data_IF_165708984562
#
_entry.id   IF_165708984562
#
_cell.length_a   1.000
_cell.length_b   1.000
_cell.length_c   1.000
_cell.angle_alpha   90.00
_cell.angle_beta   90.00
_cell.angle_gamma   90.00
#
_symmetry.space_group_name_H-M   'P 1'
#
loop_
_entity.id
_entity.type
_entity.pdbx_description
1 polymer ?
#
# COMPACT_ATOMS: atom_id res chain seq x y z
N UNK A 1 -30.78 56.45 19.79
CA UNK A 1 -31.98 56.11 19.04
C UNK A 1 -32.51 54.44 18.85
N UNK A 2 -32.39 53.83 19.54
CA UNK A 2 -32.42 52.65 19.66
C UNK A 2 -32.98 51.65 18.25
N UNK A 3 -32.68 50.73 18.24
CA UNK A 3 -33.25 49.84 17.49
C UNK A 3 -34.21 49.42 16.25
N UNK A 4 -34.11 48.75 15.13
CA UNK A 4 -34.39 47.53 14.90
C UNK A 4 -33.86 46.61 14.41
N UNK A 5 -34.12 45.20 14.70
CA UNK A 5 -33.53 44.13 14.39
C UNK A 5 -34.54 43.37 13.42
N UNK A 6 -34.09 43.47 12.28
CA UNK A 6 -34.19 42.10 11.12
C UNK A 6 -33.67 41.36 11.05
N UNK A 7 -34.35 39.73 12.07
CA UNK A 7 -33.61 38.65 11.74
C UNK A 7 -34.08 38.29 10.23
N UNK A 8 -32.96 37.83 9.66
CA UNK A 8 -32.68 37.27 8.70
C UNK A 8 -32.69 35.37 8.92
N UNK A 9 -33.65 34.73 8.96
CA UNK A 9 -33.55 33.45 9.19
C UNK A 9 -33.06 32.56 7.60
N UNK A 10 -32.05 32.27 7.63
CA UNK A 10 -31.92 31.71 5.95
C UNK A 10 -32.44 30.59 5.72
N UNK A 11 -33.09 30.27 4.85
CA UNK A 11 -33.96 29.17 4.35
C UNK A 11 -33.41 28.29 4.19
N UNK A 12 -33.09 26.54 4.61
CA UNK A 12 -32.11 25.50 4.28
C UNK A 12 -31.74 25.19 2.54
N UNK A 13 -31.48 25.82 2.00
CA UNK A 13 -31.14 25.76 0.44
C UNK A 13 -29.66 24.54 0.43
N UNK A 14 -29.60 24.62 1.87
CA UNK A 14 -27.85 23.97 1.90
C UNK A 14 -28.55 22.45 2.70
N UNK A 15 -29.54 21.67 2.39
CA UNK A 15 -29.82 20.53 2.89
C UNK A 15 -30.34 19.03 1.59
N UNK A 16 -30.25 19.49 0.34
CA UNK A 16 -30.35 18.91 -0.44
C UNK A 16 -29.82 18.36 -1.65
N UNK A 17 -28.67 19.41 -1.70
CA UNK A 17 -27.18 18.43 -2.44
C UNK A 17 -26.49 17.61 -1.72
N UNK A 18 -26.18 18.06 -0.60
CA UNK A 18 -25.73 17.08 0.30
C UNK A 18 -26.37 15.45 0.46
N UNK A 19 -27.39 14.90 0.07
CA UNK A 19 -28.22 13.79 -0.25
C UNK A 19 -27.48 12.96 -1.97
N UNK A 20 -26.73 13.99 -2.52
CA UNK A 20 -26.73 13.59 -3.78
C UNK A 20 -25.76 13.16 -4.31
N UNK A 21 -24.87 13.01 -3.52
CA UNK A 21 -23.34 12.22 -3.68
C UNK A 21 -22.50 10.99 -2.89
N UNK A 22 -23.74 10.52 -2.12
CA UNK A 22 -23.57 9.12 -1.20
C UNK A 22 -24.79 8.18 -1.65
N UNK A 23 -24.06 7.83 -3.43
CA UNK A 23 -24.96 6.73 -4.06
C UNK A 23 -24.38 6.52 -4.88
N UNK A 24 -23.38 5.75 -4.63
CA UNK A 24 -22.86 4.48 -5.83
C UNK A 24 -22.49 3.34 -5.54
N UNK A 25 -22.37 2.63 -4.47
CA UNK A 25 -21.68 1.25 -3.74
C UNK A 25 -22.98 0.57 -3.10
N UNK A 26 -23.60 -0.34 -3.22
CA UNK A 26 -24.25 -0.73 -2.11
C UNK A 26 -23.06 -1.29 -0.82
N UNK A 27 -23.85 -1.61 0.36
CA UNK A 27 -22.66 -2.34 0.95
C UNK A 27 -21.73 -3.59 1.08
N UNK A 28 -20.73 -3.47 0.98
CA UNK A 28 -20.11 -4.69 0.62
C UNK A 28 -20.89 -6.24 1.19
N UNK A 29 -21.94 -6.15 1.60
CA UNK A 29 -22.78 -7.23 2.06
C UNK A 29 -24.34 -7.03 1.41
N UNK A 30 -24.44 -6.25 0.76
CA UNK A 30 -25.38 -6.20 -0.33
C UNK A 30 -25.06 -6.20 -1.85
N UNK A 31 -26.49 -6.77 -2.73
CA UNK A 31 -26.01 -6.31 -3.74
C UNK A 31 -27.21 -5.71 -4.37
N UNK A 32 -26.90 -4.73 -5.61
CA UNK A 32 -27.75 -3.80 -6.10
C UNK A 32 -29.05 -4.33 -7.15
N UNK A 33 -30.04 -4.53 -7.13
CA UNK A 33 -31.14 -4.80 -7.80
C UNK A 33 -30.78 -4.00 -9.19
N UNK A 34 -31.77 -4.64 -10.15
CA UNK A 34 -31.71 -3.91 -11.48
C UNK A 34 -32.63 -2.62 -11.30
N UNK A 35 -32.97 -2.76 -10.59
CA UNK A 35 -34.18 -0.79 -10.39
C UNK A 35 -33.32 -0.23 -9.66
N UNK A 36 -32.46 -0.47 -8.98
CA UNK A 36 -31.10 0.56 -8.36
C UNK A 36 -31.11 0.65 -7.04
N UNK A 37 -32.14 -0.52 -6.46
CA UNK A 37 -31.87 -0.60 -4.75
C UNK A 37 -30.98 -1.62 -4.33
N UNK A 38 -30.73 -1.33 -3.09
CA UNK A 38 -30.18 -2.32 -2.75
C UNK A 38 -30.28 -3.48 -1.54
N UNK A 39 -30.10 -4.30 -1.49
CA UNK A 39 -30.81 -5.46 -0.94
C UNK A 39 -29.43 -6.62 -0.32
N UNK A 40 -30.14 -6.79 1.11
CA UNK A 40 -29.14 -7.65 1.40
C UNK A 40 -28.80 -9.33 1.01
N UNK A 41 -27.47 -10.11 1.20
CA UNK A 41 -27.32 -10.96 0.61
C UNK A 41 -28.55 -11.93 1.16
N UNK A 42 -28.87 -12.23 1.96
CA UNK A 42 -29.83 -13.26 2.30
C UNK A 42 -31.44 -12.97 1.49
N UNK A 43 -31.74 -12.02 0.85
CA UNK A 43 -32.66 -11.58 0.29
C UNK A 43 -32.32 -11.97 -1.45
N UNK A 44 -31.19 -12.65 -1.70
CA UNK A 44 -30.81 -13.55 -3.29
C UNK A 44 -30.49 -14.73 -3.36
N UNK A 45 -31.87 -15.03 -4.20
CA UNK A 45 -31.89 -16.30 -4.69
C UNK A 45 -32.67 -16.76 -3.13
N UNK A 46 -33.75 -16.30 -2.34
CA UNK A 46 -34.55 -16.89 -1.55
C UNK A 46 -36.43 -16.98 -2.09
N UNK A 47 -36.26 -17.45 -3.15
CA UNK A 47 -37.91 -17.70 -3.45
C UNK A 47 -38.70 -16.56 -4.08
N UNK A 48 -38.60 -15.00 -3.08
CA UNK A 48 -39.37 -14.03 -2.94
C UNK A 48 -38.50 -12.85 -3.73
N UNK A 49 -39.67 -12.60 -4.61
CA UNK A 49 -39.36 -10.51 -5.03
C UNK A 49 -38.98 -9.68 -4.00
N UNK A 50 -37.81 -9.37 -3.19
CA UNK A 50 -37.51 -8.80 -2.42
C UNK A 50 -37.09 -7.18 -3.20
N UNK A 51 -36.62 -7.56 -4.38
CA UNK A 51 -36.24 -6.40 -5.17
C UNK A 51 -37.37 -5.26 -5.61
N UNK A 52 -38.40 -5.93 -5.99
CA UNK A 52 -39.72 -5.71 -6.73
C UNK A 52 -39.85 -5.56 -7.95
N UNK A 53 -38.83 -5.75 -8.75
CA UNK A 53 -38.43 -6.18 -9.74
C UNK A 53 -37.91 -7.61 -10.36
N UNK A 54 -37.89 -8.61 -9.78
CA UNK A 54 -37.54 -9.62 -9.42
C UNK A 54 -36.19 -10.17 -9.68
N UNK A 55 -35.06 -8.70 -9.72
CA UNK A 55 -33.84 -8.91 -10.21
C UNK A 55 -33.02 -10.03 -9.29
N UNK A 56 -33.45 -10.10 -8.12
CA UNK A 56 -33.33 -10.90 -7.11
C UNK A 56 -32.76 -12.14 -7.47
N UNK A 57 -33.93 -12.81 -7.93
CA UNK A 57 -34.12 -13.94 -7.99
C UNK A 57 -34.27 -14.08 -9.33
N UNK A 58 -34.02 -13.32 -10.79
CA UNK A 58 -34.04 -13.45 -12.42
C UNK A 58 -32.18 -14.40 -12.18
N UNK A 59 -31.18 -14.52 -11.69
CA UNK A 59 -30.01 -15.39 -12.07
C UNK A 59 -29.48 -16.49 -11.15
N UNK A 60 -30.56 -17.20 -10.47
CA UNK A 60 -30.71 -17.84 -9.34
C UNK A 60 -30.57 -19.55 -10.01
N UNK A 61 -31.67 -19.46 -11.23
CA UNK A 61 -31.21 -20.90 -12.19
C UNK A 61 -30.87 -20.14 -13.65
N UNK A 62 -29.96 -20.10 -13.87
CA UNK A 62 -29.72 -19.69 -15.32
C UNK A 62 -29.20 -20.38 -16.52
N UNK A 63 -29.55 -20.48 -17.65
CA UNK A 63 -28.61 -21.01 -18.71
C UNK A 63 -27.42 -21.25 -18.79
N UNK A 64 -26.70 -22.09 -19.09
CA UNK A 64 -25.57 -21.85 -19.11
C UNK A 64 -24.74 -21.05 -20.19
N UNK A 65 -25.44 -20.49 -21.04
CA UNK A 65 -25.41 -20.01 -22.31
C UNK A 65 -25.37 -18.34 -22.25
N UNK A 66 -26.52 -18.08 -21.16
CA UNK A 66 -26.97 -16.86 -20.70
C UNK A 66 -25.67 -16.17 -20.25
N UNK A 67 -25.10 -14.73 -20.72
CA UNK A 67 -24.24 -14.22 -20.34
C UNK A 67 -24.70 -13.27 -18.75
N UNK A 68 -23.82 -13.01 -17.92
CA UNK A 68 -24.12 -12.93 -16.38
C UNK A 68 -23.96 -11.22 -16.41
N UNK A 69 -24.95 -10.90 -15.58
CA UNK A 69 -25.10 -9.01 -15.98
C UNK A 69 -23.26 -8.33 -16.01
N UNK A 70 -23.05 -7.07 -16.07
CA UNK A 70 -21.79 -6.39 -15.75
C UNK A 70 -21.83 -6.44 -14.27
N UNK A 71 -20.28 -6.66 -13.86
CA UNK A 71 -20.12 -6.92 -12.73
C UNK A 71 -20.55 -8.09 -11.35
N UNK A 72 -20.81 -8.91 -12.19
CA UNK A 72 -21.10 -10.41 -11.74
C UNK A 72 -20.32 -11.42 -12.55
N UNK A 73 -20.51 -12.63 -11.55
CA UNK A 73 -19.79 -13.47 -12.23
C UNK A 73 -19.86 -15.08 -12.27
N UNK A 74 -19.99 -15.61 -12.97
CA UNK A 74 -20.68 -16.95 -12.78
C UNK A 74 -20.31 -18.16 -12.29
N UNK A 75 -21.12 -18.82 -10.90
CA UNK A 75 -20.98 -19.78 -10.29
C UNK A 75 -20.33 -21.04 -11.52
N UNK A 76 -19.39 -21.67 -10.49
CA UNK A 76 -18.25 -23.18 -11.01
C UNK A 76 -19.41 -23.99 -11.56
N UNK A 77 -20.99 -24.19 -11.18
CA UNK A 77 -22.09 -25.06 -11.80
C UNK A 77 -22.70 -24.45 -13.18
N UNK A 78 -22.13 -23.67 -13.47
CA UNK A 78 -22.98 -22.11 -14.23
C UNK A 78 -24.20 -22.28 -14.94
N UNK A 79 -24.95 -22.73 -13.18
CA UNK A 79 -26.32 -22.27 -13.14
C UNK A 79 -26.92 -21.30 -12.63
N UNK A 80 -25.47 -20.57 -11.86
CA UNK A 80 -26.02 -19.09 -11.06
C UNK A 80 -24.99 -18.11 -11.44
N UNK A 81 -25.52 -16.51 -11.10
CA UNK A 81 -24.49 -15.54 -11.29
C UNK A 81 -24.58 -14.83 -10.01
N UNK A 82 -23.23 -14.78 -9.79
CA UNK A 82 -23.49 -13.71 -8.35
C UNK A 82 -22.56 -12.14 -8.45
N UNK A 83 -22.45 -11.08 -7.54
CA UNK A 83 -22.02 -10.29 -8.09
C UNK A 83 -20.21 -10.37 -7.78
N UNK A 84 -19.45 -10.23 -8.53
CA UNK A 84 -17.77 -10.88 -8.77
C UNK A 84 -17.13 -10.04 -7.14
N UNK A 85 -17.59 -9.63 -6.10
CA UNK A 85 -17.10 -9.20 -4.95
C UNK A 85 -17.29 -10.59 -4.08
N UNK A 86 -18.41 -11.66 -4.22
CA UNK A 86 -19.18 -12.75 -3.66
C UNK A 86 -17.98 -13.96 -4.12
N UNK A 87 -18.10 -14.11 -4.89
CA UNK A 87 -16.50 -15.12 -5.41
C UNK A 87 -15.52 -14.99 -4.47
N UNK A 88 -15.38 -16.05 -3.80
CA UNK A 88 -13.76 -15.89 -2.85
C UNK A 88 -13.69 -15.40 -1.43
N UNK A 89 -15.22 -15.57 -1.10
CA UNK A 89 -15.07 -13.98 0.25
C UNK A 89 -15.55 -14.83 1.37
N UNK A 90 -15.40 -16.05 1.23
CA UNK A 90 -15.29 -17.08 2.31
C UNK A 90 -16.78 -17.47 2.84
N UNK A 91 -17.79 -17.41 2.01
CA UNK A 91 -19.19 -18.22 2.24
C UNK A 91 -19.64 -18.64 1.39
N UNK A 92 -21.17 -19.16 0.99
CA UNK A 92 -21.40 -19.96 0.47
C UNK A 92 -22.25 -19.38 -0.94
N UNK A 93 -22.31 -18.93 -1.69
CA UNK A 93 -23.70 -18.51 -2.38
C UNK A 93 -23.59 -19.63 -3.65
N UNK A 94 -23.31 -19.77 -4.43
CA UNK A 94 -23.18 -21.15 -5.46
C UNK A 94 -24.03 -22.46 -5.06
N UNK A 95 -24.70 -22.82 -5.81
CA UNK A 95 -25.82 -24.11 -5.54
C UNK A 95 -24.29 -25.68 -5.66
N UNK A 96 -23.66 -26.22 -4.81
CA UNK A 96 -23.55 -27.55 -4.65
C UNK A 96 -21.68 -26.75 -4.86
N UNK A 97 -21.23 -27.31 -5.77
CA UNK A 97 -19.38 -26.71 -5.80
C UNK A 97 -19.29 -25.24 -5.25
N UNK A 98 -18.89 -25.08 -4.50
CA UNK A 98 -18.46 -24.04 -4.04
C UNK A 98 -17.21 -23.30 -4.86
N UNK A 99 -17.77 -22.24 -4.87
CA UNK A 99 -16.91 -20.73 -5.32
C UNK A 99 -15.72 -20.61 -4.84
N UNK A 100 -15.61 -21.26 -3.66
CA UNK A 100 -14.61 -21.19 -2.49
C UNK A 100 -13.34 -22.61 -2.71
N UNK A 101 -14.01 -23.27 -3.34
CA UNK A 101 -13.14 -24.72 -4.26
C UNK A 101 -12.56 -24.77 -5.22
N UNK A 102 -13.29 -23.61 -6.46
CA UNK A 102 -12.56 -23.20 -7.52
C UNK A 102 -10.94 -22.50 -7.49
N UNK A 103 -11.28 -21.52 -5.77
CA UNK A 103 -10.16 -20.97 -5.54
C UNK A 103 -8.88 -21.74 -5.06
N UNK A 104 -8.71 -22.88 -5.42
CA UNK A 104 -7.22 -23.35 -5.10
C UNK A 104 -6.38 -24.00 -6.18
N UNK A 105 -6.66 -23.11 -7.42
CA UNK A 105 -5.70 -23.27 -7.97
C UNK A 105 -4.85 -21.94 -7.54
N UNK A 106 -5.67 -20.87 -6.97
CA UNK A 106 -4.87 -19.75 -5.68
C UNK A 106 -4.36 -20.38 -4.38
N UNK A 107 -4.53 -21.37 -4.12
CA UNK A 107 -4.18 -22.05 -2.65
C UNK A 107 -3.02 -22.35 -2.46
N UNK A 108 -2.26 -23.23 -4.11
CA UNK A 108 -1.23 -23.65 -3.78
C UNK A 108 -0.17 -22.52 -4.23
N UNK A 109 -0.30 -21.45 -4.81
CA UNK A 109 0.37 -20.67 -4.89
C UNK A 109 0.20 -19.04 -3.79
N UNK A 110 -0.78 -19.04 -3.05
CA UNK A 110 -0.76 -18.63 -1.75
C UNK A 110 0.14 -19.41 -0.82
N UNK A 111 -0.22 -20.50 -0.68
CA UNK A 111 0.49 -21.27 0.21
C UNK A 111 2.08 -21.07 -0.13
N UNK A 112 2.68 -21.00 -1.11
CA UNK A 112 4.23 -20.91 -1.65
C UNK A 112 4.43 -19.32 -0.99
N UNK A 113 3.42 -17.93 -1.28
CA UNK A 113 3.66 -16.97 -0.74
C UNK A 113 3.66 -16.86 0.41
N UNK A 114 3.11 -17.75 1.42
CA UNK A 114 2.94 -17.66 2.70
C UNK A 114 4.18 -18.08 3.25
N UNK A 115 4.84 -19.20 2.68
CA UNK A 115 5.83 -20.13 3.03
C UNK A 115 6.91 -19.09 2.98
N UNK A 116 7.29 -18.45 2.07
CA UNK A 116 8.50 -17.62 1.25
C UNK A 116 8.06 -16.21 2.37
N UNK A 117 6.73 -15.73 2.88
CA UNK A 117 6.96 -14.74 3.34
C UNK A 117 7.51 -14.98 4.62
N UNK A 118 6.76 -16.03 5.13
CA UNK A 118 7.13 -16.91 6.75
C UNK A 118 8.77 -17.19 6.50
N UNK A 119 9.75 -17.76 5.31
CA UNK A 119 11.17 -18.08 5.57
C UNK A 119 12.12 -16.97 5.33
N UNK A 120 11.72 -15.85 4.71
CA UNK A 120 12.13 -14.61 4.53
C UNK A 120 12.17 -13.84 5.90
N UNK A 121 10.71 -13.92 6.27
CA UNK A 121 11.05 -13.10 7.60
C UNK A 121 12.11 -13.91 9.03
N UNK A 122 12.15 -15.07 8.77
CA UNK A 122 12.88 -15.83 9.55
C UNK A 122 14.77 -15.46 9.64
N UNK A 123 14.66 -15.90 7.69
CA UNK A 123 15.90 -15.26 7.42
C UNK A 123 16.50 -13.45 8.13
N UNK A 124 15.70 -12.59 8.17
CA UNK A 124 15.96 -11.43 8.84
C UNK A 124 16.19 -11.66 10.52
N UNK A 125 15.16 -12.49 11.17
CA UNK A 125 15.26 -12.90 12.45
C UNK A 125 16.55 -13.56 12.80
N UNK A 126 17.23 -14.47 11.46
CA UNK A 126 18.58 -14.86 11.85
C UNK A 126 19.85 -14.44 11.38
N UNK A 127 19.34 -12.97 11.23
CA UNK A 127 20.60 -12.23 11.15
C UNK A 127 21.58 -11.48 12.22
N UNK A 128 20.53 -11.78 13.31
CA UNK A 128 20.66 -11.48 14.87
C UNK A 128 22.05 -12.20 15.11
N UNK A 129 22.89 -11.69 15.57
CA UNK A 129 23.98 -12.38 15.98
C UNK A 129 24.59 -12.19 18.04
N UNK A 130 24.70 -13.82 18.13
CA UNK A 130 24.50 -14.03 19.42
C UNK A 130 25.58 -13.13 20.32
N UNK A 131 26.67 -12.56 19.79
CA UNK A 131 27.77 -12.11 20.80
C UNK A 131 28.11 -10.90 20.84
N UNK A 132 27.99 -10.28 19.47
CA UNK A 132 28.09 -8.40 19.33
C UNK A 132 27.55 -7.95 19.99
N UNK A 133 27.63 -7.31 21.10
CA UNK A 133 27.03 -6.14 22.01
C UNK A 133 28.05 -4.84 21.07
N UNK A 134 27.48 -3.87 20.86
CA UNK A 134 25.87 -3.33 20.26
C UNK A 134 25.88 -3.04 18.79
N UNK A 135 26.71 -4.32 18.26
CA UNK A 135 26.08 -4.31 16.53
C UNK A 135 25.55 -5.86 16.08
N UNK A 136 23.97 -6.36 17.02
CA UNK A 136 23.62 -7.80 16.72
C UNK A 136 22.99 -7.70 14.95
N UNK A 137 22.02 -6.47 14.83
CA UNK A 137 22.06 -6.48 13.80
C UNK A 137 22.70 -5.66 12.40
N UNK A 138 23.26 -5.38 13.35
CA UNK A 138 24.60 -4.72 11.71
C UNK A 138 24.26 -3.47 11.25
N UNK A 139 24.77 -2.88 10.40
CA UNK A 139 24.81 -1.38 9.89
C UNK A 139 23.79 -1.38 9.19
N UNK A 140 23.02 -2.15 8.72
CA UNK A 140 21.61 -2.20 8.16
C UNK A 140 20.61 -2.06 8.79
N UNK A 141 20.44 -2.22 10.39
CA UNK A 141 19.32 -2.19 11.02
C UNK A 141 17.93 -1.48 10.51
N UNK A 142 18.61 0.14 9.84
CA UNK A 142 17.03 0.39 9.59
C UNK A 142 16.14 -0.07 7.99
N UNK A 143 17.08 -0.75 7.72
CA UNK A 143 16.25 -1.97 6.69
C UNK A 143 15.34 -3.03 7.21
N UNK A 144 16.48 -3.59 7.95
CA UNK A 144 15.66 -4.79 9.02
C UNK A 144 14.38 -4.44 9.41
N UNK A 145 14.34 -3.39 10.40
CA UNK A 145 13.21 -2.57 10.89
C UNK A 145 12.24 -2.39 9.76
N UNK A 146 12.65 -1.44 8.80
CA UNK A 146 11.09 -1.62 7.82
C UNK A 146 10.75 -2.90 7.03
N UNK A 147 11.71 -3.65 6.64
CA UNK A 147 11.14 -5.32 6.11
C UNK A 147 10.56 -5.50 6.78
N UNK A 148 11.30 -6.12 8.27
CA UNK A 148 10.52 -7.23 9.32
C UNK A 148 8.51 -6.17 9.60
N UNK A 149 8.55 -4.94 9.92
CA UNK A 149 7.28 -4.13 10.05
C UNK A 149 6.41 -4.43 8.85
N UNK A 150 6.88 -4.19 7.47
CA UNK A 150 5.70 -4.31 6.50
C UNK A 150 5.40 -5.72 6.64
N UNK A 151 6.31 -6.89 6.86
CA UNK A 151 6.02 -7.99 6.50
C UNK A 151 5.07 -8.23 7.57
N UNK A 152 4.89 -7.89 9.20
CA UNK A 152 4.22 -8.12 10.31
C UNK A 152 4.39 -6.81 11.46
N UNK A 153 2.66 -6.12 10.99
CA UNK A 153 2.82 -4.69 12.11
C UNK A 153 3.20 -5.23 13.42
N UNK A 154 3.26 -6.27 13.92
CA UNK A 154 3.15 -6.44 15.14
C UNK A 154 4.54 -6.76 15.53
N UNK A 155 5.55 -6.96 14.56
CA UNK A 155 7.09 -6.61 15.07
C UNK A 155 7.27 -5.79 16.06
N UNK A 156 7.04 -4.65 16.03
CA UNK A 156 7.38 -3.39 17.39
C UNK A 156 5.96 -2.95 18.32
N UNK A 157 5.04 -4.16 18.44
CA UNK A 157 4.16 -4.05 19.26
C UNK A 157 4.54 -4.45 20.88
N UNK A 158 3.81 -3.82 21.63
CA UNK A 158 4.19 -3.92 23.40
C UNK A 158 4.70 -5.71 23.51
N UNK A 159 5.97 -5.60 24.17
CA UNK A 159 6.14 -6.73 24.92
C UNK A 159 7.08 -7.51 23.82
N UNK A 160 7.52 -7.02 22.31
CA UNK A 160 8.35 -7.82 21.43
C UNK A 160 9.93 -7.59 21.51
N UNK A 161 10.60 -8.62 22.32
CA UNK A 161 11.77 -8.22 22.91
C UNK A 161 12.55 -8.04 21.52
N UNK A 162 12.12 -8.50 20.21
CA UNK A 162 12.95 -8.49 18.99
C UNK A 162 13.16 -6.88 18.39
N UNK A 163 11.35 -6.16 18.92
CA UNK A 163 11.56 -4.76 18.58
C UNK A 163 11.94 -3.91 19.30
N UNK A 164 11.82 -4.42 21.03
CA UNK A 164 12.80 -3.68 21.83
C UNK A 164 14.62 -3.48 21.31
N UNK A 165 14.99 -4.64 20.88
CA UNK A 165 16.84 -4.64 20.59
C UNK A 165 16.70 -4.39 19.40
N UNK A 166 15.97 -4.03 18.60
CA UNK A 166 16.24 -3.54 16.90
C UNK A 166 15.99 -1.74 17.57
N UNK A 167 14.77 -0.96 18.90
CA UNK A 167 15.18 -0.17 18.55
C UNK A 167 16.12 0.35 19.41
N UNK A 168 16.45 -0.17 20.36
CA UNK A 168 17.50 -0.13 20.88
C UNK A 168 19.35 0.39 19.96
N UNK A 169 19.10 -0.72 19.03
CA UNK A 169 20.15 -0.46 18.14
C UNK A 169 20.47 0.66 17.23
N UNK A 170 18.83 0.61 16.68
CA UNK A 170 18.68 2.45 15.80
C UNK A 170 18.94 3.54 16.72
N UNK A 171 19.25 3.54 17.67
CA UNK A 171 19.31 4.54 18.66
C UNK A 171 20.62 5.30 18.58
N UNK A 172 21.34 4.01 19.28
CA UNK A 172 22.68 4.13 19.17
C UNK A 172 23.43 4.18 17.67
N UNK A 173 23.12 3.49 17.15
CA UNK A 173 23.32 3.87 15.66
C UNK A 173 23.44 5.20 14.41
N UNK A 174 22.66 5.48 14.82
CA UNK A 174 21.68 7.12 14.59
C UNK A 174 22.65 8.27 15.15
N UNK A 175 22.57 8.28 16.83
CA UNK A 175 23.91 8.88 17.98
C UNK A 175 24.72 8.67 17.23
N UNK A 176 25.54 7.88 16.82
CA UNK A 176 26.79 7.54 16.87
C UNK A 176 26.94 8.37 15.13
N UNK A 177 26.42 7.92 14.53
CA UNK A 177 26.35 8.73 13.23
C UNK A 177 26.23 10.50 12.78
N UNK A 178 24.89 11.31 14.43
CA UNK A 178 24.82 12.19 14.17
C UNK A 178 26.30 12.91 14.53
N UNK A 179 26.38 12.43 15.50
CA UNK A 179 28.18 12.48 16.42
C UNK A 179 29.81 12.78 16.11
N UNK A 180 29.47 12.09 14.73
CA UNK A 180 30.66 12.22 13.48
C UNK A 180 30.74 13.24 12.95
N UNK A 181 31.77 13.60 12.78
CA UNK A 181 32.00 15.09 11.14
C UNK A 181 31.82 14.71 9.94
N UNK A 182 31.39 12.72 9.83
CA UNK A 182 31.22 12.21 8.66
C UNK A 182 29.38 12.36 8.38
N UNK A 183 28.95 13.21 7.72
CA UNK A 183 28.00 13.60 7.18
C UNK A 183 27.38 12.91 6.72
N UNK A 184 25.98 11.91 7.19
CA UNK A 184 25.22 11.12 6.73
C UNK A 184 24.67 11.56 5.56
N UNK A 185 24.34 10.08 4.35
CA UNK A 185 23.93 10.90 3.33
C UNK A 185 21.99 11.01 3.04
N UNK A 186 21.73 12.01 2.44
CA UNK A 186 20.51 12.64 2.40
C UNK A 186 19.50 11.21 1.82
N UNK A 187 19.83 10.27 1.78
CA UNK A 187 19.02 8.53 1.28
C UNK A 187 19.23 7.52 2.43
N UNK A 188 20.08 8.11 3.43
CA UNK A 188 20.43 7.67 4.45
C UNK A 188 19.88 7.60 5.37
N UNK A 189 19.78 9.00 5.45
CA UNK A 189 18.91 9.64 6.63
C UNK A 189 17.41 9.29 6.57
N UNK A 190 17.06 9.36 5.35
CA UNK A 190 15.78 9.07 4.63
C UNK A 190 15.43 7.34 5.42
N UNK A 191 16.12 6.15 5.27
CA UNK A 191 16.13 5.32 5.60
C UNK A 191 15.60 5.28 7.06
N UNK A 192 16.73 5.95 8.00
CA UNK A 192 16.56 5.73 9.45
C UNK A 192 15.28 6.57 9.74
N UNK A 193 14.85 7.70 8.78
CA UNK A 193 13.33 8.50 9.56
C UNK A 193 12.07 7.25 9.07
N UNK A 194 12.05 6.48 8.15
CA UNK A 194 11.26 5.19 7.27
C UNK A 194 11.37 3.83 8.68
N UNK A 195 12.70 3.99 9.27
CA UNK A 195 13.15 2.75 10.47
C UNK A 195 12.39 3.54 11.58
N UNK A 196 12.58 4.79 12.09
CA UNK A 196 12.05 5.12 13.61
C UNK A 196 10.06 5.63 13.11
N UNK A 197 10.06 5.97 12.32
CA UNK A 197 8.21 5.56 12.07
C UNK A 197 7.95 4.15 12.82
N UNK A 198 8.29 2.99 11.74
CA UNK A 198 8.19 1.61 11.93
C UNK A 198 8.05 1.15 13.28
N UNK A 199 9.66 1.77 13.92
CA UNK A 199 9.80 1.19 15.39
C UNK A 199 9.20 2.24 16.66
N UNK A 200 8.57 3.00 16.08
CA UNK A 200 8.09 3.58 17.28
C UNK A 200 8.55 4.79 18.16
N UNK A 201 9.70 5.35 16.74
CA UNK A 201 10.24 6.61 17.44
C UNK A 201 9.98 7.67 16.74
N UNK A 202 9.66 8.71 17.80
CA UNK A 202 9.52 9.87 16.82
C UNK A 202 10.92 10.53 16.14
N UNK A 203 10.91 10.66 14.67
CA UNK A 203 11.62 11.16 13.74
C UNK A 203 12.22 12.65 14.02
N UNK A 204 10.97 13.39 14.84
CA UNK A 204 10.81 14.82 14.75
C UNK A 204 11.28 15.46 16.19
N UNK A 205 11.75 14.35 16.81
CA UNK A 205 12.07 15.22 18.08
C UNK A 205 12.87 13.25 18.77
N UNK A 206 14.19 13.17 17.75
CA UNK A 206 15.34 12.11 17.96
C UNK A 206 15.68 12.96 18.91
N UNK A 207 16.14 12.80 20.02
CA UNK A 207 16.99 12.65 21.17
C UNK A 207 17.74 14.99 20.84
N UNK A 208 16.18 15.49 20.85
CA UNK A 208 16.72 16.88 20.36
C UNK A 208 16.86 17.20 18.59
N UNK A 209 17.14 16.54 18.16
CA UNK A 209 17.35 16.29 16.52
C UNK A 209 16.37 16.08 16.05
N UNK A 210 15.69 17.08 14.98
CA UNK A 210 14.20 17.04 14.21
C UNK A 210 14.78 17.01 12.50
N UNK A 211 15.11 15.33 12.60
CA UNK A 211 15.77 14.76 11.38
C UNK A 211 14.68 14.65 10.08
N UNK A 212 13.93 15.13 10.11
CA UNK A 212 12.46 15.21 9.12
C UNK A 212 13.00 16.83 8.56
N UNK A 213 13.07 17.80 9.49
CA UNK A 213 13.44 19.10 9.05
C UNK A 213 14.86 19.20 8.46
N UNK A 214 15.74 18.48 9.04
CA UNK A 214 16.95 18.18 8.06
C UNK A 214 16.66 17.39 7.11
N UNK A 215 16.24 16.60 6.83
CA UNK A 215 15.63 16.03 5.41
C UNK A 215 15.26 17.24 4.45
N UNK A 216 14.28 17.61 5.05
CA UNK A 216 13.50 19.03 4.22
C UNK A 216 14.51 19.86 3.64
N UNK A 217 15.41 20.58 5.02
CA UNK A 217 16.22 21.69 4.00
C UNK A 217 17.43 20.62 3.19
N UNK A 218 17.71 19.47 3.39
CA UNK A 218 18.85 18.98 2.57
C UNK A 218 18.07 18.84 0.91
N UNK A 219 16.85 18.26 0.88
CA UNK A 219 16.22 18.03 -0.25
C UNK A 219 15.54 20.03 -1.21
N UNK A 220 15.62 20.52 -0.58
CA UNK A 220 15.75 22.17 -1.00
C UNK A 220 16.55 22.74 -1.49
N UNK A 221 17.76 22.13 -0.88
CA UNK A 221 19.24 22.42 -0.80
C UNK A 221 19.88 22.31 -2.16
N UNK A 222 19.23 21.05 -2.81
CA UNK A 222 19.94 20.47 -3.14
C UNK A 222 19.72 21.18 -5.23
N UNK A 223 18.46 21.75 -5.25
CA UNK A 223 17.78 22.58 -6.25
C UNK A 223 17.32 21.63 -7.31
N UNK A 224 17.65 20.47 -7.26
CA UNK A 224 17.44 19.51 -8.14
C UNK A 224 17.10 18.72 -7.50
N UNK A 225 15.97 18.06 -7.88
CA UNK A 225 15.21 16.74 -7.63
C UNK A 225 15.65 15.41 -7.99
N UNK A 226 16.73 15.02 -7.05
CA UNK A 226 17.33 13.37 -8.41
C UNK A 226 16.58 12.28 -7.58
N UNK A 227 16.23 12.46 -6.10
CA UNK A 227 15.45 10.83 -5.79
C UNK A 227 14.57 11.06 -5.31
N UNK A 228 13.08 10.15 -5.90
CA UNK A 228 11.86 10.17 -5.43
C UNK A 228 11.80 9.47 -4.16
N UNK A 229 12.74 8.76 -3.48
CA UNK A 229 12.99 8.28 -2.32
C UNK A 229 12.63 9.23 -1.05
N UNK A 230 13.03 10.11 -1.05
CA UNK A 230 13.16 11.18 0.07
C UNK A 230 12.15 12.43 0.09
N UNK A 231 10.90 12.43 -0.95
CA UNK A 231 9.71 12.80 -0.79
C UNK A 231 9.25 11.69 -0.10
N UNK A 232 9.27 10.58 -1.00
CA UNK A 232 7.88 9.74 -0.07
C UNK A 232 8.24 9.19 1.34
N UNK A 233 9.60 9.37 1.58
CA UNK A 233 9.85 9.23 3.19
C UNK A 233 9.37 11.04 4.14
N UNK A 234 9.47 11.95 3.73
CA UNK A 234 8.94 13.62 4.05
C UNK A 234 7.83 13.10 4.29
N UNK A 235 6.48 12.60 3.24
CA UNK A 235 5.38 12.57 3.31
C UNK A 235 5.10 11.31 4.45
N UNK A 236 5.38 10.13 4.60
CA UNK A 236 5.44 9.41 5.21
C UNK A 236 5.85 9.66 6.61
N UNK A 237 6.72 10.64 6.94
CA UNK A 237 6.94 11.32 8.14
C UNK A 237 5.79 12.59 8.34
N UNK A 238 5.13 12.64 7.64
CA UNK A 238 3.87 13.68 7.97
C UNK A 238 4.12 14.79 7.62
N UNK A 239 5.51 15.02 7.14
CA UNK A 239 6.21 16.55 6.33
C UNK A 239 4.80 17.23 6.23
N UNK A 240 4.82 18.44 6.28
CA UNK A 240 4.39 19.66 5.54
C UNK A 240 4.57 19.62 3.66
N UNK A 241 3.89 19.03 3.06
CA UNK A 241 3.90 18.61 1.74
C UNK A 241 3.81 20.06 0.83
N UNK A 242 4.20 20.30 -0.54
CA UNK A 242 3.97 21.65 -1.22
C UNK A 242 3.44 21.19 -2.40
N UNK A 243 2.85 22.24 -3.63
CA UNK A 243 3.06 21.95 -4.69
C UNK A 243 3.97 21.65 -5.58
N UNK A 244 5.37 22.39 -5.31
CA UNK A 244 6.81 22.72 -5.48
C UNK A 244 7.30 20.98 -5.56
N UNK A 245 7.23 20.45 -4.69
CA UNK A 245 7.20 19.00 -4.57
C UNK A 245 7.07 17.93 -5.16
N UNK A 246 5.11 18.44 -5.77
CA UNK A 246 4.51 17.69 -6.32
C UNK A 246 4.81 18.22 -8.02
N UNK A 247 5.29 19.11 -7.91
CA UNK A 247 5.98 19.71 -9.28
C UNK A 247 7.55 19.56 -9.80
N UNK A 248 7.97 18.97 -8.62
CA UNK A 248 9.58 18.32 -8.79
C UNK A 248 9.20 16.83 -9.23
N UNK A 249 8.88 15.98 -8.49
CA UNK A 249 8.33 14.65 -8.54
C UNK A 249 8.27 14.42 -9.95
N UNK A 250 7.33 15.19 -10.68
CA UNK A 250 6.56 14.97 -12.10
C UNK A 250 7.23 15.29 -12.91
N UNK A 251 8.18 16.75 -12.51
CA UNK A 251 8.67 17.14 -13.76
C UNK A 251 9.86 15.93 -14.13
N UNK A 252 10.72 15.87 -12.61
CA UNK A 252 12.02 14.94 -12.82
C UNK A 252 11.19 13.24 -13.86
N UNK A 253 9.80 13.38 -13.74
CA UNK A 253 9.45 12.51 -14.92
C UNK A 253 9.10 12.99 -16.49
N UNK A 254 8.89 14.43 -16.67
CA UNK A 254 8.68 14.84 -17.72
C UNK A 254 10.07 14.88 -18.24
N UNK A 255 11.01 15.69 -18.02
CA UNK A 255 11.97 16.09 -18.04
C UNK A 255 13.51 14.84 -18.70
N UNK A 256 12.97 13.37 -19.04
CA UNK A 256 13.80 12.78 -19.47
C UNK A 256 13.32 10.95 -19.41
N UNK A 257 13.04 11.17 -20.97
CA UNK A 257 12.60 9.67 -21.94
C UNK A 257 13.84 9.02 -21.70
N UNK A 258 14.64 8.55 -20.99
CA UNK A 258 15.37 7.47 -20.92
C UNK A 258 14.96 6.22 -20.28
N UNK A 259 15.95 5.17 -20.81
CA UNK A 259 15.64 4.17 -20.60
C UNK A 259 15.68 3.47 -18.59
N UNK A 260 16.74 4.20 -18.23
CA UNK A 260 17.25 3.81 -16.92
C UNK A 260 16.50 4.38 -15.23
N UNK A 261 15.31 5.34 -16.16
CA UNK A 261 14.30 5.89 -14.55
C UNK A 261 12.99 5.08 -13.95
N UNK A 262 12.83 3.36 -14.56
CA UNK A 262 12.25 2.40 -13.74
C UNK A 262 11.73 2.56 -12.18
N UNK A 263 13.22 2.36 -11.64
CA UNK A 263 13.12 2.70 -10.10
C UNK A 263 12.28 3.86 -9.36
N UNK A 264 13.01 5.12 -10.41
CA UNK A 264 12.99 6.26 -9.70
C UNK A 264 11.44 6.54 -10.23
N UNK A 265 10.72 6.00 -11.19
CA UNK A 265 8.91 6.47 -11.69
C UNK A 265 8.20 5.17 -10.98
N UNK A 266 8.41 4.28 -10.23
CA UNK A 266 7.83 3.56 -9.34
C UNK A 266 8.11 4.26 -8.17
N UNK A 267 9.17 5.26 -7.19
CA UNK A 267 9.33 5.85 -6.26
C UNK A 267 8.46 7.01 -6.19
N UNK A 268 8.01 7.63 -7.43
CA UNK A 268 7.62 8.91 -7.49
C UNK A 268 5.84 8.72 -7.59
N UNK A 269 5.82 7.28 -8.36
CA UNK A 269 4.23 7.06 -8.09
C UNK A 269 3.99 7.00 -6.35
N UNK A 270 4.86 6.65 -5.53
CA UNK A 270 4.33 6.05 -4.32
C UNK A 270 4.53 7.41 -3.55
N UNK A 271 5.16 8.57 -4.30
CA UNK A 271 5.65 9.61 -3.58
C UNK A 271 4.10 10.80 -3.53
N UNK A 272 4.00 10.57 -5.05
CA UNK A 272 2.66 11.09 -5.03
C UNK A 272 1.04 10.56 -4.95
N UNK A 273 1.19 9.05 -4.87
CA UNK A 273 -0.06 8.63 -4.12
C UNK A 273 0.10 8.94 -2.85
N UNK A 274 1.52 9.33 -1.95
CA UNK A 274 1.64 9.83 -0.78
C UNK A 274 0.60 10.85 0.05
N UNK A 275 1.39 11.96 -1.15
CA UNK A 275 0.72 13.22 -0.93
C UNK A 275 -0.48 13.42 -1.35
N UNK A 276 -0.95 12.74 -2.39
CA UNK A 276 -2.48 12.92 -2.64
C UNK A 276 -3.35 12.29 -1.64
N UNK A 277 -2.93 11.46 -0.49
CA UNK A 277 -3.36 10.58 0.09
C UNK A 277 -3.39 11.24 1.92
N UNK A 278 -2.49 11.87 2.16
CA UNK A 278 -2.20 12.31 3.23
C UNK A 278 -1.86 13.83 3.60
N UNK A 279 -2.24 14.40 2.21
CA UNK A 279 -1.97 15.90 2.31
C UNK A 279 -3.27 16.96 1.45
N UNK A 280 -3.33 17.98 1.86
CA UNK A 280 -4.09 18.82 1.01
C UNK A 280 -4.36 19.51 -0.09
N UNK A 281 -2.39 18.82 -1.00
CA UNK A 281 -1.70 19.40 -2.10
C UNK A 281 -2.71 18.51 -3.26
N UNK A 282 -3.14 18.99 -4.02
CA UNK A 282 -4.04 18.17 -5.05
C UNK A 282 -2.66 17.75 -6.21
N UNK A 283 -2.89 16.19 -6.25
CA UNK A 283 -2.28 15.46 -7.30
C UNK A 283 -3.27 15.07 -8.68
N UNK A 284 -2.64 15.41 -9.68
CA UNK A 284 -3.23 14.75 -10.76
C UNK A 284 -3.70 13.83 -10.63
N UNK A 285 -4.61 12.55 -10.23
CA UNK A 285 -4.40 11.84 -10.62
C UNK A 285 -4.63 11.01 -11.95
N UNK A 286 -4.35 11.51 -13.11
CA UNK A 286 -4.43 11.10 -14.34
C UNK A 286 -3.17 11.11 -14.48
N UNK A 287 -2.00 11.62 -14.09
CA UNK A 287 -0.67 11.73 -14.42
C UNK A 287 -0.46 10.20 -13.71
N UNK A 288 -0.76 10.22 -12.34
CA UNK A 288 -0.49 9.34 -11.39
C UNK A 288 -0.74 8.22 -12.17
N UNK A 289 -1.97 7.58 -13.13
CA UNK A 289 -2.55 6.63 -13.52
C UNK A 289 -1.66 6.24 -14.89
N UNK A 290 -1.54 7.48 -15.59
CA UNK A 290 -0.25 7.04 -16.62
C UNK A 290 1.04 6.66 -16.54
N UNK A 291 1.89 7.19 -14.96
CA UNK A 291 2.67 6.41 -14.35
C UNK A 291 2.42 5.17 -14.45
N UNK A 292 1.67 4.66 -13.92
CA UNK A 292 1.52 3.38 -13.45
C UNK A 292 1.31 2.57 -14.78
N UNK A 293 0.28 3.09 -15.37
CA UNK A 293 0.29 2.41 -16.71
C UNK A 293 1.53 2.14 -17.53
N UNK A 294 2.19 3.19 -18.02
CA UNK A 294 3.82 2.73 -17.92
C UNK A 294 4.55 1.62 -17.89
N UNK A 295 4.42 1.90 -16.18
CA UNK A 295 5.54 0.63 -15.60
C UNK A 295 4.71 -0.54 -15.51
N UNK A 296 3.25 -0.98 -15.99
CA UNK A 296 2.97 -2.52 -16.48
C UNK A 296 3.22 -2.74 -17.93
N UNK A 297 4.16 -1.64 -18.88
CA UNK A 297 4.22 -2.12 -19.83
C UNK A 297 5.84 -2.46 -20.59
N UNK A 298 6.34 -2.15 -19.27
CA UNK A 298 7.69 -2.69 -18.29
C UNK A 298 7.82 -4.15 -18.01
N UNK A 299 7.14 -4.73 -18.03
CA UNK A 299 7.23 -5.99 -17.98
C UNK A 299 7.79 -7.09 -19.34
N UNK A 300 8.74 -7.82 -19.04
CA UNK A 300 9.01 -8.83 -20.16
C UNK A 300 8.72 -9.90 -19.28
N UNK A 301 8.31 -10.95 -20.63
CA UNK A 301 7.61 -12.02 -20.63
C UNK A 301 7.91 -13.12 -19.52
N UNK A 302 9.26 -12.91 -19.08
CA UNK A 302 9.44 -13.81 -18.02
C UNK A 302 9.29 -13.20 -16.48
N UNK A 303 8.55 -11.96 -16.39
CA UNK A 303 8.44 -11.51 -15.10
C UNK A 303 8.67 -10.56 -15.12
N UNK A 304 9.77 -10.43 -15.32
CA UNK A 304 10.83 -9.13 -14.74
C UNK A 304 10.40 -8.15 -15.50
N UNK A 305 10.96 -6.54 -14.91
CA UNK A 305 11.19 -5.60 -15.00
C UNK A 305 12.43 -4.99 -14.50
N UNK A 306 13.43 -5.02 -15.54
CA UNK A 306 14.70 -4.98 -15.80
C UNK A 306 15.71 -5.57 -15.09
N UNK A 307 15.59 -5.37 -13.19
CA UNK A 307 16.51 -6.09 -12.83
C UNK A 307 15.53 -6.69 -11.64
N UNK A 308 16.23 -7.31 -10.42
CA UNK A 308 15.47 -7.83 -9.13
C UNK A 308 14.46 -6.68 -8.63
N UNK A 309 15.82 -5.32 -8.10
CA UNK A 309 15.34 -4.44 -7.37
C UNK A 309 14.17 -3.96 -7.97
N UNK A 310 14.12 -3.53 -9.54
CA UNK A 310 13.25 -2.25 -10.13
C UNK A 310 12.09 -3.82 -10.45
N UNK A 311 12.16 -4.82 -10.28
CA UNK A 311 10.88 -5.82 -10.42
C UNK A 311 9.93 -5.22 -9.11
N UNK A 312 10.77 -5.45 -7.78
CA UNK A 312 10.78 -5.54 -7.03
C UNK A 312 9.30 -4.25 -6.52
N UNK A 313 10.22 -2.70 -6.38
CA UNK A 313 9.84 -1.53 -6.82
C UNK A 313 8.57 -0.93 -7.69
N UNK A 314 8.33 -1.45 -8.61
CA UNK A 314 7.30 -1.72 -9.50
C UNK A 314 6.33 -2.36 -9.19
N UNK A 315 6.45 -3.60 -8.55
CA UNK A 315 5.14 -4.81 -8.19
C UNK A 315 4.75 -3.88 -6.63
N UNK A 316 5.42 -2.98 -5.69
CA UNK A 316 5.09 -2.62 -4.90
C UNK A 316 4.10 -0.92 -5.48
N UNK A 317 4.84 -0.48 -6.37
CA UNK A 317 3.75 0.89 -6.57
C UNK A 317 2.83 0.46 -7.32
N UNK A 318 2.61 -0.60 -8.24
CA UNK A 318 1.18 -1.48 -8.95
C UNK A 318 0.33 -1.95 -7.62
N UNK A 319 0.27 -1.62 -6.41
CA UNK A 319 -0.28 -1.77 -5.34
C UNK A 319 -1.14 -0.68 -5.34
N UNK A 320 -0.94 0.45 -5.63
CA UNK A 320 -1.58 1.99 -5.34
C UNK A 320 -2.67 1.39 -6.85
N UNK A 321 -3.94 1.69 -6.25
CA UNK A 321 -5.42 1.40 -6.57
C UNK A 321 -5.62 0.28 -7.24
N UNK A 322 -5.07 -0.82 -7.11
CA UNK A 322 -4.75 -2.28 -7.70
C UNK A 322 -4.09 -2.45 -8.86
N UNK A 323 -3.62 -1.42 -9.76
CA UNK A 323 -3.37 -0.92 -10.70
C UNK A 323 -2.69 -2.41 -11.42
N UNK A 324 -2.07 -3.67 -10.51
CA UNK A 324 -1.45 -4.62 -10.90
C UNK A 324 -2.68 -5.90 -11.72
N UNK A 325 -4.19 -5.75 -11.17
CA UNK A 325 -5.00 -6.33 -11.79
C UNK A 325 -5.56 -6.17 -12.98
N UNK A 326 -4.91 -5.32 -14.18
CA UNK A 326 -4.67 -5.42 -15.29
C UNK A 326 -3.74 -5.05 -15.98
N UNK A 327 -3.52 -5.92 -17.09
CA UNK A 327 -1.86 -5.94 -18.20
C UNK A 327 -0.50 -5.91 -17.47
N UNK A 328 -0.49 -6.75 -15.85
CA UNK A 328 0.61 -6.88 -15.12
C UNK A 328 0.64 -8.23 -14.76
N UNK A 329 1.52 -8.90 -15.00
CA UNK A 329 1.56 -10.59 -14.38
C UNK A 329 2.12 -10.44 -13.45
N UNK A 330 1.47 -10.10 -12.18
CA UNK A 330 1.90 -10.38 -10.63
C UNK A 330 2.49 -11.61 -10.65
N UNK A 331 2.23 -12.92 -10.73
CA UNK A 331 2.74 -14.54 -10.49
C UNK A 331 3.83 -14.57 -11.00
N UNK A 332 4.11 -13.94 -11.99
CA UNK A 332 5.34 -14.32 -12.87
C UNK A 332 6.30 -13.02 -12.41
N UNK A 333 6.27 -12.00 -11.73
CA UNK A 333 6.67 -10.99 -11.63
C UNK A 333 6.76 -11.84 -9.77
N UNK A 334 6.24 -12.21 -9.08
CA UNK A 334 6.35 -12.73 -7.61
C UNK A 334 7.21 -14.06 -7.77
N UNK A 335 7.24 -15.01 -8.85
CA UNK A 335 8.24 -15.99 -9.28
C UNK A 335 9.54 -15.99 -9.62
N UNK A 336 9.37 -14.68 -10.15
CA UNK A 336 11.13 -14.05 -10.54
C UNK A 336 11.59 -13.36 -8.96
N UNK A 337 10.72 -12.66 -8.16
CA UNK A 337 11.28 -12.57 -6.94
C UNK A 337 11.96 -13.89 -5.78
N UNK A 338 10.86 -14.69 -5.93
CA UNK A 338 11.53 -16.09 -4.66
C UNK A 338 12.18 -16.34 -5.66
N UNK A 339 12.54 -16.77 -7.14
CA UNK A 339 13.39 -17.11 -7.68
C UNK A 339 14.88 -16.78 -6.99
N UNK A 340 15.00 -15.38 -7.29
CA UNK A 340 16.42 -14.78 -6.81
C UNK A 340 16.84 -14.43 -5.52
N UNK A 341 15.33 -14.63 -4.48
CA UNK A 341 15.32 -15.02 -2.89
C UNK A 341 16.53 -16.56 -3.03
N UNK A 342 16.26 -17.61 -3.93
CA UNK A 342 17.38 -18.86 -3.75
C UNK A 342 18.35 -19.00 -3.78
N UNK A 343 19.04 -18.29 -4.17
CA UNK A 343 20.63 -18.12 -5.03
C UNK A 343 21.43 -17.15 -3.33
N UNK A 344 21.69 -16.03 -3.45
CA UNK A 344 22.83 -15.31 -2.48
C UNK A 344 21.58 -14.41 -1.78
N UNK A 345 21.11 -14.48 -0.94
CA UNK A 345 19.99 -13.22 -0.20
C UNK A 345 21.13 -12.28 0.01
N UNK A 346 20.65 -11.03 -0.73
CA UNK A 346 21.54 -10.22 -0.24
C UNK A 346 20.34 -9.45 0.81
N UNK A 347 20.68 -8.74 1.40
CA UNK A 347 19.78 -7.55 2.46
C UNK A 347 19.08 -6.35 1.63
N UNK A 348 20.10 -6.41 0.81
CA UNK A 348 18.73 -5.02 -0.42
C UNK A 348 17.97 -5.27 -1.23
N UNK A 349 18.13 -7.17 -1.55
CA UNK A 349 17.33 -8.02 -2.17
C UNK A 349 15.85 -8.01 -1.38
N UNK A 350 16.27 -8.69 -0.06
CA UNK A 350 15.29 -9.16 0.68
C UNK A 350 14.16 -7.75 0.90
N UNK A 351 14.82 -6.83 1.78
CA UNK A 351 14.33 -5.36 1.73
C UNK A 351 12.76 -5.11 0.85
N UNK A 352 13.72 -5.20 -0.41
CA UNK A 352 12.68 -4.83 -1.10
C UNK A 352 11.57 -5.76 -1.70
N UNK A 353 11.84 -7.09 -1.93
CA UNK A 353 10.99 -8.03 -1.77
C UNK A 353 10.19 -7.99 -0.74
N UNK A 354 10.70 -8.38 0.50
CA UNK A 354 9.75 -8.87 1.71
C UNK A 354 8.07 -8.21 1.72
N UNK A 355 8.04 -6.29 1.42
CA UNK A 355 6.85 -6.01 1.27
C UNK A 355 5.81 -6.22 -0.04
N UNK A 356 6.35 -6.70 -0.84
CA UNK A 356 6.15 -7.16 -2.27
C UNK A 356 5.09 -8.93 -1.57
N UNK A 357 5.65 -9.56 -1.00
CA UNK A 357 4.98 -10.39 -0.20
C UNK A 357 4.15 -10.71 0.86
N UNK A 358 4.10 -9.66 1.10
CA UNK A 358 3.00 -8.93 2.24
C UNK A 358 2.07 -8.07 1.49
N UNK A 359 1.81 -7.66 0.68
CA UNK A 359 1.21 -6.81 -0.50
C UNK A 359 1.37 -5.58 -0.47
N UNK A 360 2.25 -5.44 0.21
CA UNK A 360 2.61 -3.76 1.33
C UNK A 360 3.97 -2.79 0.03
N UNK A 361 4.20 -1.77 0.59
CA UNK A 361 4.85 -0.87 -0.31
C UNK A 361 5.39 0.14 0.75
N UNK A 362 6.77 0.37 0.16
CA UNK A 362 7.20 1.46 1.17
C UNK A 362 6.41 2.93 1.23
N UNK A 363 5.44 2.90 0.49
CA UNK A 363 4.38 3.67 1.20
C UNK A 363 3.56 3.49 1.81
N UNK A 364 3.53 2.03 2.94
CA UNK A 364 3.03 1.81 3.84
C UNK A 364 4.01 2.16 5.30
N UNK A 365 4.59 2.88 4.91
CA UNK A 365 5.77 3.27 6.35
C UNK A 365 4.61 4.23 6.78
N UNK A 366 4.51 3.73 7.74
CA UNK A 366 3.55 4.99 9.14
C UNK A 366 3.95 4.69 10.18
N UNK A 367 3.68 5.76 11.61
CA UNK A 367 3.57 5.11 13.05
C UNK A 367 2.37 5.23 13.59
N UNK A 368 1.45 4.60 12.57
CA UNK A 368 -0.03 5.10 12.89
C UNK A 368 -0.55 3.48 13.82
N UNK A 369 0.19 2.25 13.63
CA UNK A 369 0.15 0.68 14.59
C UNK A 369 0.65 1.60 16.08
N UNK A 370 1.65 2.56 16.29
CA UNK A 370 2.17 3.31 17.63
C UNK A 370 1.04 3.47 18.70
N UNK A 371 1.32 2.57 19.80
CA UNK A 371 0.45 3.22 20.68
C UNK A 371 0.96 4.59 20.98
N UNK A 372 -0.03 5.56 20.87
CA UNK A 372 0.20 7.03 21.45
C UNK A 372 -0.18 7.20 23.00
N UNK A 373 1.12 7.19 23.70
CA UNK A 373 0.83 7.28 24.87
C UNK A 373 -0.20 8.67 25.29
N UNK A 374 -0.68 8.68 25.96
CA UNK A 374 -1.46 10.39 26.02
C UNK A 374 -1.03 11.47 26.61
N UNK A 375 -0.17 12.27 26.25
CA UNK A 375 0.35 13.55 27.05
C UNK A 375 -0.39 13.64 28.30
N UNK A 376 0.25 13.71 29.40
CA UNK A 376 -0.40 13.54 30.88
C UNK A 376 -0.30 14.26 31.07
#
# INVERSE_FOLDING_TARGET
MDLIHLKFRPRPIMSTILKLLALSSCSPKAFKCSNGKCKDRHSFCDGIDDCGDNSDESYCDVDPATPCPPGWDRCPDKRKCIPSHWMCDGWLDCYGASEEVECGKDILKTSNIIVAKTELKLWFLHKRKSDSRPDRWGSQVHRIATALHLADNSTFGSGSSTGEEIRYELRLQLLRNLGKDKKMSSQELALYIHALLVSCIDPRDFYGYNLVRELRRRVEASGNYTNPFLILALCNAEDAMTAQDVERVTTAYDSQHRPFWTDSQALSSMALSCISSRSSVSVDERILKDMLQELKRRQFRNGTVDNFRTTALVTQALFIFDSYKKEFDLDSAIKVLLSGLNGSKSLLDAYYALPVLSRKSLLNVTSNHCIKEPVA
#
